data_IF_525629347623
#
_entry.id   IF_525629347623
#
_cell.length_a   1.000
_cell.length_b   1.000
_cell.length_c   1.000
_cell.angle_alpha   90.00
_cell.angle_beta   90.00
_cell.angle_gamma   90.00
#
_symmetry.space_group_name_H-M   'P 1'
#
loop_
_entity.id
_entity.type
_entity.pdbx_description
1 polymer ?
#
# COMPACT_ATOMS: atom_id res chain seq x y z
N UNK A 1 24.16 -28.12 -14.37
CA UNK A 1 25.15 -26.89 -14.06
C UNK A 1 26.08 -28.54 -12.90
N UNK A 2 27.10 -28.70 -13.82
CA UNK A 2 28.08 -29.71 -12.61
C UNK A 2 28.11 -29.52 -11.68
N UNK A 3 28.74 -28.19 -11.36
CA UNK A 3 28.93 -27.63 -9.75
C UNK A 3 28.37 -25.89 -9.41
N UNK A 4 26.99 -26.04 -9.45
CA UNK A 4 26.74 -24.50 -9.31
C UNK A 4 27.29 -23.78 -8.01
N UNK A 5 27.26 -22.54 -8.08
CA UNK A 5 27.71 -21.52 -7.24
C UNK A 5 26.70 -20.92 -6.59
N UNK A 6 26.93 -20.76 -5.09
CA UNK A 6 25.95 -20.12 -4.23
C UNK A 6 25.26 -19.06 -4.86
N UNK A 7 26.04 -18.38 -6.09
CA UNK A 7 24.55 -17.44 -6.87
C UNK A 7 23.98 -18.55 -7.61
N UNK A 8 24.05 -19.32 -8.27
CA UNK A 8 23.24 -20.20 -8.97
C UNK A 8 22.44 -20.75 -8.07
N UNK A 9 22.67 -20.75 -6.77
CA UNK A 9 21.61 -21.61 -5.59
C UNK A 9 20.74 -20.83 -5.29
N UNK A 10 21.40 -19.55 -5.15
CA UNK A 10 20.27 -18.69 -4.83
C UNK A 10 19.49 -17.65 -5.70
N UNK A 11 19.76 -17.59 -6.70
CA UNK A 11 19.11 -17.05 -7.95
C UNK A 11 17.93 -18.48 -8.38
N UNK A 12 18.46 -20.14 -8.29
CA UNK A 12 17.09 -20.71 -8.41
C UNK A 12 16.26 -20.48 -7.00
N UNK A 13 16.75 -20.30 -6.11
CA UNK A 13 15.62 -20.56 -4.63
C UNK A 13 14.78 -19.31 -4.80
N UNK A 14 15.26 -18.02 -5.17
CA UNK A 14 14.60 -16.46 -5.64
C UNK A 14 13.92 -16.96 -6.23
N UNK A 15 13.75 -17.69 -7.85
CA UNK A 15 13.19 -17.98 -8.56
C UNK A 15 11.95 -18.82 -8.04
N UNK A 16 11.88 -19.86 -7.62
CA UNK A 16 11.14 -20.32 -7.18
C UNK A 16 10.15 -20.16 -6.52
N UNK A 17 10.86 -19.59 -5.06
CA UNK A 17 9.91 -18.63 -4.31
C UNK A 17 9.20 -17.75 -4.83
N UNK A 18 9.30 -16.67 -5.29
CA UNK A 18 8.77 -15.90 -5.94
C UNK A 18 7.98 -15.61 -7.61
N UNK A 19 8.55 -16.83 -7.80
CA UNK A 19 7.90 -17.27 -9.36
C UNK A 19 7.32 -17.93 -9.44
N UNK A 20 7.11 -19.31 -8.47
CA UNK A 20 6.32 -20.73 -8.31
C UNK A 20 5.59 -20.76 -7.09
N UNK A 21 6.53 -20.82 -5.83
CA UNK A 21 5.88 -21.16 -4.70
C UNK A 21 4.63 -20.02 -4.42
N UNK A 22 4.54 -18.57 -4.16
CA UNK A 22 3.95 -17.73 -3.98
C UNK A 22 2.67 -17.15 -5.09
N UNK A 23 3.02 -18.16 -6.55
CA UNK A 23 2.07 -17.93 -7.54
C UNK A 23 1.07 -19.04 -7.67
N UNK A 24 1.53 -20.21 -7.18
CA UNK A 24 0.89 -21.53 -7.01
C UNK A 24 -0.50 -21.77 -6.41
N UNK A 25 -1.54 -21.82 -7.00
CA UNK A 25 -3.22 -21.62 -6.83
C UNK A 25 -3.02 -22.55 -5.21
N UNK A 26 -2.48 -23.96 -5.55
CA UNK A 26 -3.39 -24.56 -4.25
C UNK A 26 -2.46 -24.07 -2.63
N UNK A 27 -1.31 -23.79 -2.91
CA UNK A 27 -0.60 -23.00 -1.79
C UNK A 27 -1.22 -21.76 -1.27
N UNK A 28 -1.64 -21.02 -2.59
CA UNK A 28 -2.33 -19.76 -1.97
C UNK A 28 -4.10 -20.02 -1.46
N UNK A 29 -4.54 -21.47 -1.98
CA UNK A 29 -5.65 -21.77 -1.52
C UNK A 29 -5.20 -22.05 0.27
N UNK A 30 -4.26 -22.53 0.12
CA UNK A 30 -4.11 -23.53 1.71
C UNK A 30 -3.81 -22.17 2.69
N UNK A 31 -3.08 -20.97 1.98
CA UNK A 31 -2.93 -19.77 3.35
C UNK A 31 -4.27 -19.26 3.69
N UNK A 32 -5.02 -18.97 2.35
CA UNK A 32 -6.50 -18.23 2.31
C UNK A 32 -7.20 -18.92 3.43
N UNK A 33 -7.39 -20.30 3.05
CA UNK A 33 -8.02 -21.21 4.42
C UNK A 33 -7.36 -20.63 5.67
N UNK A 34 -6.78 -20.11 6.11
CA UNK A 34 -6.08 -20.07 7.25
C UNK A 34 -6.04 -18.66 7.79
N UNK A 35 -5.85 -17.69 6.84
CA UNK A 35 -5.56 -16.07 6.84
C UNK A 35 -6.22 -15.54 5.52
N UNK A 36 -7.50 -14.85 6.14
CA UNK A 36 -8.09 -14.15 5.59
C UNK A 36 -7.77 -12.48 4.95
N UNK A 37 -6.52 -12.45 5.57
CA UNK A 37 -5.34 -10.93 5.29
C UNK A 37 -4.51 -11.62 3.86
N UNK A 38 -4.48 -13.28 3.36
CA UNK A 38 -3.29 -13.88 2.82
C UNK A 38 -3.33 -12.66 1.75
N UNK A 39 -4.08 -12.42 1.28
CA UNK A 39 -3.95 -11.95 -0.34
C UNK A 39 -2.93 -10.23 -0.34
N UNK A 40 -3.24 -9.81 1.29
CA UNK A 40 -2.43 -8.45 1.38
C UNK A 40 -1.35 -9.13 1.85
N UNK A 41 -0.71 -9.82 3.21
CA UNK A 41 0.54 -10.46 3.55
C UNK A 41 1.16 -11.20 2.77
N UNK A 42 0.76 -11.81 1.47
CA UNK A 42 1.41 -12.00 0.43
C UNK A 42 2.43 -11.09 -0.24
N UNK A 43 2.09 -9.96 -0.48
CA UNK A 43 2.39 -9.18 -1.39
C UNK A 43 3.26 -8.38 -0.38
N UNK A 44 3.28 -8.12 0.84
CA UNK A 44 4.32 -8.07 1.93
C UNK A 44 5.40 -8.88 1.82
N UNK A 45 4.86 -10.35 1.95
CA UNK A 45 5.70 -11.42 2.27
C UNK A 45 6.70 -11.40 0.96
N UNK A 46 6.32 -11.12 -0.46
CA UNK A 46 7.06 -11.03 -1.00
C UNK A 46 8.03 -9.92 -1.48
N UNK A 47 7.69 -8.65 -1.17
CA UNK A 47 8.41 -7.55 -1.09
C UNK A 47 9.56 -7.36 0.04
N UNK A 48 9.68 -8.60 1.42
CA UNK A 48 10.34 -8.87 2.39
C UNK A 48 11.26 -10.19 1.98
N UNK A 49 10.63 -10.80 1.36
CA UNK A 49 11.55 -12.06 0.70
C UNK A 49 12.54 -11.07 -0.30
N UNK A 50 11.86 -10.38 -1.38
CA UNK A 50 12.89 -10.22 -2.22
C UNK A 50 13.71 -9.22 -1.77
N UNK A 51 14.13 -8.28 -0.67
CA UNK A 51 14.76 -7.49 0.24
C UNK A 51 15.60 -8.81 0.71
N UNK A 52 15.13 -9.54 1.16
CA UNK A 52 16.36 -10.72 1.75
C UNK A 52 17.26 -11.06 1.06
N UNK A 53 16.50 -11.48 0.06
CA UNK A 53 17.71 -12.29 -1.57
C UNK A 53 18.74 -11.04 -2.00
N UNK A 54 17.91 -10.17 -2.13
CA UNK A 54 18.73 -8.64 -2.46
C UNK A 54 19.83 -8.89 -1.47
N UNK A 55 20.06 -9.02 -0.33
CA UNK A 55 21.23 -8.62 0.85
C UNK A 55 21.54 -9.62 1.24
N UNK A 56 21.89 -11.22 0.62
CA UNK A 56 22.37 -12.60 0.45
C UNK A 56 23.56 -12.42 0.00
N UNK A 57 25.04 -12.85 0.85
CA UNK A 57 25.94 -13.17 -0.13
C UNK A 57 26.32 -14.54 0.42
N UNK A 58 26.89 -14.79 0.03
CA UNK A 58 28.01 -16.12 0.36
C UNK A 58 28.70 -16.02 1.65
N UNK A 59 29.20 -15.23 1.71
CA UNK A 59 30.25 -14.70 3.54
C UNK A 59 29.10 -14.54 4.62
N UNK A 60 27.67 -14.06 4.66
CA UNK A 60 26.89 -14.22 5.69
C UNK A 60 26.14 -14.65 5.73
N UNK A 61 25.92 -16.16 5.09
CA UNK A 61 25.17 -16.72 5.11
C UNK A 61 24.48 -17.03 6.07
N UNK A 62 25.86 -17.20 7.14
CA UNK A 62 25.11 -17.82 8.58
C UNK A 62 24.24 -17.06 9.35
N UNK A 63 25.04 -15.51 9.03
CA UNK A 63 24.14 -14.68 9.68
C UNK A 63 23.22 -13.25 9.59
N UNK A 64 22.97 -13.74 8.35
CA UNK A 64 22.03 -12.75 7.29
C UNK A 64 20.63 -12.53 8.24
N UNK A 65 20.01 -11.59 8.32
CA UNK A 65 18.75 -11.32 8.67
C UNK A 65 17.84 -10.93 7.51
N UNK A 66 16.81 -11.48 8.10
CA UNK A 66 15.51 -11.34 7.22
C UNK A 66 15.20 -10.32 7.24
N UNK A 67 14.61 -9.64 6.20
CA UNK A 67 14.36 -7.90 6.03
C UNK A 67 13.10 -7.91 6.85
N UNK A 68 12.79 -6.82 7.57
CA UNK A 68 12.06 -6.55 8.51
C UNK A 68 10.95 -5.28 7.51
N UNK A 69 9.86 -5.63 8.40
CA UNK A 69 8.49 -5.14 7.26
C UNK A 69 9.13 -3.39 7.54
N UNK A 70 9.49 -3.18 8.50
CA UNK A 70 9.64 -1.50 8.64
C UNK A 70 10.75 -1.08 9.13
N UNK A 71 11.62 -0.32 9.36
CA UNK A 71 12.58 0.64 9.71
C UNK A 71 12.74 0.94 11.23
N UNK A 72 11.13 1.32 11.05
CA UNK A 72 10.80 1.98 12.57
C UNK A 72 9.46 1.52 13.03
N UNK A 73 8.99 0.77 13.66
CA UNK A 73 7.42 0.42 13.84
C UNK A 73 7.06 1.09 14.20
N UNK A 74 7.65 1.86 15.80
CA UNK A 74 6.70 2.62 16.23
C UNK A 74 6.28 4.23 15.67
N UNK A 75 7.13 4.49 14.94
CA UNK A 75 6.64 5.41 13.70
C UNK A 75 5.73 5.06 12.96
N UNK A 76 5.86 4.10 12.24
CA UNK A 76 4.70 3.45 11.47
C UNK A 76 3.29 3.69 12.10
N UNK A 77 2.97 2.92 13.46
CA UNK A 77 2.26 2.70 14.12
C UNK A 77 1.58 4.14 14.66
N UNK A 78 2.21 5.04 14.95
CA UNK A 78 2.06 6.60 15.69
C UNK A 78 1.74 7.57 14.32
N UNK A 79 2.22 7.43 13.05
CA UNK A 79 1.77 7.81 11.66
C UNK A 79 0.18 7.67 11.30
N UNK A 80 0.09 6.02 11.48
CA UNK A 80 -1.42 5.57 11.65
C UNK A 80 -2.60 5.75 11.96
N UNK A 81 -2.13 6.16 13.53
CA UNK A 81 -3.46 6.14 14.67
C UNK A 81 -3.32 7.87 14.76
N UNK A 82 -2.30 8.48 14.22
CA UNK A 82 -2.61 10.04 13.92
C UNK A 82 -3.39 10.67 12.56
N UNK A 83 -3.11 9.74 11.51
CA UNK A 83 -3.99 9.95 10.50
C UNK A 83 -5.16 9.14 10.56
N UNK A 84 -5.51 8.24 11.24
CA UNK A 84 -6.24 7.63 11.78
C UNK A 84 -7.62 9.17 12.11
N UNK A 85 -7.20 9.16 13.84
CA UNK A 85 -7.77 10.58 14.45
C UNK A 85 -7.98 11.64 13.57
N UNK A 86 -6.94 12.28 12.76
CA UNK A 86 -7.23 13.26 11.51
C UNK A 86 -8.79 13.29 11.09
N UNK A 87 -9.11 11.89 10.46
CA UNK A 87 -9.79 11.25 9.29
C UNK A 87 -11.28 11.31 10.01
N UNK A 88 -11.19 11.03 11.37
CA UNK A 88 -12.06 10.74 11.97
C UNK A 88 -12.89 11.75 12.63
N UNK A 89 -11.75 12.63 13.56
CA UNK A 89 -12.22 14.11 13.36
C UNK A 89 -12.63 14.88 12.99
N UNK A 90 -11.97 15.06 11.60
CA UNK A 90 -12.36 15.54 10.61
C UNK A 90 -13.08 15.35 9.32
N UNK A 91 -14.00 14.79 9.31
CA UNK A 91 -14.90 13.59 8.38
C UNK A 91 -15.32 14.37 7.83
N UNK A 92 -16.71 15.23 9.04
CA UNK A 92 -17.03 16.52 7.69
C UNK A 92 -17.18 17.43 6.82
N UNK A 93 -15.93 18.18 7.44
CA UNK A 93 -14.94 18.98 6.87
C UNK A 93 -14.38 18.49 5.50
N UNK A 94 -13.55 17.03 5.61
CA UNK A 94 -13.41 16.50 4.19
C UNK A 94 -14.93 16.20 3.47
N UNK A 95 -15.43 16.06 3.93
CA UNK A 95 -16.81 15.66 2.98
C UNK A 95 -17.74 16.93 2.84
N UNK A 96 -17.20 17.90 3.41
CA UNK A 96 -17.28 19.43 2.26
C UNK A 96 -16.70 19.43 1.41
N UNK A 97 -15.27 19.84 1.76
CA UNK A 97 -14.13 19.63 0.05
C UNK A 97 -15.16 18.71 -0.82
N UNK A 98 -14.88 17.58 -0.21
CA UNK A 98 -15.66 16.49 -1.67
C UNK A 98 -16.43 16.98 -2.33
N UNK A 99 -17.75 17.64 -1.43
CA UNK A 99 -18.80 17.77 -2.06
C UNK A 99 -18.62 19.23 -3.19
N UNK A 100 -17.37 19.90 -2.74
CA UNK A 100 -17.30 21.41 -3.72
C UNK A 100 -16.24 20.79 -4.85
N UNK A 101 -16.14 19.73 -4.86
CA UNK A 101 -15.25 18.94 -6.62
C UNK A 101 -16.39 18.24 -6.68
N UNK A 102 -17.05 17.56 -6.37
CA UNK A 102 -17.68 17.07 -7.42
C UNK A 102 -19.00 17.52 -7.28
N UNK A 103 -19.20 18.49 -8.14
CA UNK A 103 -20.30 19.56 -8.63
C UNK A 103 -21.82 18.78 -8.59
N UNK A 104 -21.41 17.56 -9.89
CA UNK A 104 -22.41 16.68 -10.47
C UNK A 104 -22.87 15.62 -9.74
N UNK A 105 -22.60 14.96 -8.39
CA UNK A 105 -22.44 13.66 -7.76
C UNK A 105 -22.68 13.70 -6.52
N UNK A 106 -24.05 12.93 -6.23
CA UNK A 106 -24.24 13.12 -4.63
C UNK A 106 -22.92 12.00 -4.00
N UNK A 107 -22.87 12.71 -2.91
CA UNK A 107 -22.14 11.96 -2.25
C UNK A 107 -22.51 10.36 -2.09
N UNK A 108 -23.60 10.30 -1.86
CA UNK A 108 -24.17 8.93 -1.39
C UNK A 108 -24.02 8.01 -2.78
N UNK A 109 -23.44 8.56 -3.85
CA UNK A 109 -23.09 7.89 -4.93
C UNK A 109 -22.02 6.85 -4.59
N UNK A 110 -21.30 7.44 -4.07
CA UNK A 110 -19.87 7.22 -4.04
C UNK A 110 -19.65 6.12 -3.28
N UNK A 111 -18.80 5.13 -3.39
CA UNK A 111 -18.63 3.82 -2.23
C UNK A 111 -18.46 4.14 -1.26
N UNK A 112 -18.84 3.57 0.09
CA UNK A 112 -18.08 3.93 0.91
C UNK A 112 -16.65 3.33 0.82
N UNK A 113 -15.86 2.76 0.44
CA UNK A 113 -14.63 2.49 0.14
C UNK A 113 -14.02 3.33 -0.26
N UNK A 114 -14.09 4.25 -1.25
CA UNK A 114 -13.70 5.50 -2.43
C UNK A 114 -13.71 6.29 -1.22
N UNK A 115 -14.97 6.29 -0.70
CA UNK A 115 -15.13 7.78 0.38
C UNK A 115 -14.15 7.89 1.25
N UNK A 116 -13.60 6.75 1.68
CA UNK A 116 -12.81 6.71 3.12
C UNK A 116 -11.16 6.72 2.43
N UNK A 117 -10.61 6.30 1.40
CA UNK A 117 -9.73 6.14 0.70
C UNK A 117 -9.70 7.97 0.71
N UNK A 118 -10.75 8.53 -0.01
CA UNK A 118 -10.35 10.11 -0.26
C UNK A 118 -10.18 10.93 0.90
N UNK A 119 -10.98 10.13 1.71
CA UNK A 119 -10.75 11.49 3.17
C UNK A 119 -9.49 10.62 3.56
N UNK A 120 -9.05 9.75 3.67
CA UNK A 120 -7.49 9.39 3.72
C UNK A 120 -6.46 10.48 3.62
N UNK A 121 -6.13 10.05 2.12
CA UNK A 121 -5.56 11.22 1.16
C UNK A 121 -5.95 12.33 1.33
N UNK A 122 -6.64 13.36 1.69
CA UNK A 122 -7.11 14.63 1.77
C UNK A 122 -6.63 14.69 3.61
N UNK A 123 -6.65 13.77 4.13
CA UNK A 123 -6.09 14.00 5.58
C UNK A 123 -4.75 13.80 5.38
N UNK A 124 -3.79 13.15 5.05
CA UNK A 124 -2.32 13.10 4.80
C UNK A 124 -2.11 14.13 3.95
N UNK A 125 -2.64 14.73 2.69
CA UNK A 125 -2.15 16.10 2.33
C UNK A 125 -2.10 17.14 3.11
N UNK A 126 -3.43 17.12 3.43
CA UNK A 126 -3.50 18.68 4.46
C UNK A 126 -2.58 18.74 5.88
N UNK A 127 -2.15 17.15 6.44
CA UNK A 127 -1.92 17.03 8.07
C UNK A 127 -0.49 17.09 7.82
N UNK A 128 -0.12 16.02 6.51
CA UNK A 128 1.60 15.52 7.28
C UNK A 128 2.34 16.31 5.70
N UNK A 129 2.76 17.21 5.78
CA UNK A 129 3.61 17.91 4.57
C UNK A 129 4.66 17.78 4.08
N UNK A 130 5.48 16.50 5.03
CA UNK A 130 6.50 15.96 4.84
C UNK A 130 6.31 14.51 4.14
N UNK A 131 4.88 14.57 3.43
CA UNK A 131 5.16 13.56 2.32
C UNK A 131 4.41 14.12 1.67
N UNK A 132 5.39 13.81 0.47
CA UNK A 132 4.99 14.40 -1.06
C UNK A 132 3.63 14.16 -1.43
N UNK A 133 2.83 14.85 -1.52
CA UNK A 133 1.51 14.67 -2.27
C UNK A 133 1.18 13.66 -3.39
N UNK A 134 2.15 14.11 -4.50
CA UNK A 134 2.29 12.51 -5.78
C UNK A 134 2.07 11.16 -4.89
N UNK A 135 2.70 10.68 -3.52
CA UNK A 135 3.17 9.47 -3.21
C UNK A 135 2.01 9.11 -2.44
N UNK A 136 1.34 10.55 -1.64
CA UNK A 136 -0.03 9.92 -1.60
C UNK A 136 -1.28 9.76 -2.02
N UNK A 137 -1.63 10.39 -3.05
CA UNK A 137 -2.35 10.04 -4.44
C UNK A 137 -2.02 8.69 -5.31
N UNK A 138 -0.40 8.05 -5.58
CA UNK A 138 -0.17 6.78 -6.18
C UNK A 138 -0.88 5.78 -4.67
N UNK A 139 -0.53 6.21 -3.03
CA UNK A 139 -0.98 4.82 -2.59
C UNK A 139 -2.73 5.15 -2.36
N UNK A 140 -3.29 6.23 -2.07
CA UNK A 140 -4.61 6.41 -2.60
C UNK A 140 -5.21 5.42 -3.91
N UNK A 141 -4.45 5.77 -4.83
CA UNK A 141 -4.89 5.09 -6.16
C UNK A 141 -4.24 3.38 -5.94
N UNK A 142 -3.43 3.15 -5.59
CA UNK A 142 -3.20 1.23 -5.05
C UNK A 142 -4.35 0.71 -4.22
N UNK A 143 -4.55 1.62 -3.22
CA UNK A 143 -6.04 1.10 -1.92
C UNK A 143 -7.08 0.98 -3.11
N UNK A 144 -7.69 1.99 -3.71
CA UNK A 144 -8.60 1.62 -4.63
C UNK A 144 -8.93 0.79 -5.61
N UNK A 145 -7.31 0.11 -6.44
CA UNK A 145 -7.74 -0.67 -7.02
C UNK A 145 -7.90 -2.20 -6.38
N UNK A 146 -6.85 -1.94 -4.89
CA UNK A 146 -6.97 -3.38 -4.36
C UNK A 146 -8.29 -3.77 -3.56
N UNK A 147 -8.92 -2.50 -2.72
CA UNK A 147 -10.09 -2.79 -1.87
C UNK A 147 -11.45 -2.09 -2.40
N UNK A 148 -11.22 -1.44 -3.81
CA UNK A 148 -12.66 -0.77 -4.32
C UNK A 148 -12.88 -1.81 -5.80
N UNK A 149 -13.49 -0.88 -6.81
CA UNK A 149 -14.13 -1.83 -8.01
C UNK A 149 -12.91 -0.97 -8.97
N UNK A 150 -12.73 -1.89 -9.83
CA UNK A 150 -12.20 -1.98 -11.15
C UNK A 150 -12.07 -0.50 -11.25
N UNK A 151 -12.70 0.70 -11.57
CA UNK A 151 -12.81 1.75 -12.00
C UNK A 151 -12.45 2.79 -10.41
N UNK A 152 -12.40 2.42 -9.37
CA UNK A 152 -12.26 3.29 -8.25
C UNK A 152 -10.77 4.23 -8.46
N UNK A 153 -9.37 3.07 -8.81
CA UNK A 153 -8.58 3.87 -8.93
C UNK A 153 -8.95 5.26 -9.56
N UNK A 154 -9.22 5.24 -10.93
CA UNK A 154 -9.45 5.83 -11.82
C UNK A 154 -10.25 7.16 -10.96
N UNK A 155 -11.02 6.79 -10.50
CA UNK A 155 -12.30 8.15 -9.85
C UNK A 155 -11.29 8.66 -8.98
N UNK A 156 -11.03 7.72 -7.96
CA UNK A 156 -10.12 8.66 -6.67
C UNK A 156 -9.11 9.20 -7.19
N UNK A 157 -7.84 8.72 -8.38
CA UNK A 157 -7.23 9.68 -8.88
C UNK A 157 -7.58 10.98 -9.47
N UNK A 158 -8.94 10.88 -10.13
CA UNK A 158 -9.86 12.19 -10.66
C UNK A 158 -9.39 13.52 -10.08
N UNK A 159 -10.29 12.71 -8.83
CA UNK A 159 -10.78 13.27 -7.49
C UNK A 159 -9.74 14.23 -7.17
N UNK A 160 -8.71 13.28 -6.22
CA UNK A 160 -7.56 13.82 -5.57
C UNK A 160 -6.31 14.99 -6.56
N UNK A 161 -6.08 14.33 -7.86
CA UNK A 161 -5.58 15.00 -9.24
C UNK A 161 -6.49 16.69 -9.45
N UNK A 162 -7.13 16.64 -9.63
CA UNK A 162 -8.35 17.96 -9.96
C UNK A 162 -8.34 18.81 -8.47
N UNK A 163 -8.37 18.03 -7.38
CA UNK A 163 -8.14 19.13 -6.57
C UNK A 163 -6.64 19.65 -7.18
N UNK A 164 -6.43 20.83 -7.45
CA UNK A 164 -5.59 22.16 -7.19
C UNK A 164 -5.82 22.07 -5.39
N UNK A 165 -6.57 21.18 -5.12
CA UNK A 165 -7.05 21.19 -3.79
C UNK A 165 -5.71 21.24 -2.28
N UNK A 166 -4.47 20.99 -3.43
CA UNK A 166 -2.86 20.72 -2.79
C UNK A 166 -2.65 22.18 -2.69
N UNK A 167 -2.94 22.87 -3.89
CA UNK A 167 -2.12 24.40 -3.50
C UNK A 167 -3.71 25.31 -2.48
N UNK A 168 -5.09 24.81 -2.98
CA UNK A 168 -6.19 25.49 -2.16
C UNK A 168 -5.70 24.98 -0.72
N UNK A 169 -5.66 24.18 -0.47
CA UNK A 169 -5.67 23.15 1.06
C UNK A 169 -4.07 24.02 1.41
N UNK A 170 -3.55 23.72 1.01
CA UNK A 170 -1.72 24.39 1.70
C UNK A 170 -1.62 25.89 1.97
N UNK A 171 -2.40 26.91 1.49
CA UNK A 171 -2.16 27.52 1.54
C UNK A 171 -2.61 28.72 2.50
#
# INVERSE_FOLDING_TARGET
LENPTFNDDLEFVRKFILSFFLKNEDINSFFEARNIYWDIDKQIIRSMLKKTFESLNSRDFNTFAVASLSENSEADINFACSLYECVVSKSKEFDSYINDFVKNWELDRISRMDLSIIRLGIAEMTSFSYIPVKVTINECIDLAKNFSSQKSGKFVNCLLYTSDAADEITG
#
